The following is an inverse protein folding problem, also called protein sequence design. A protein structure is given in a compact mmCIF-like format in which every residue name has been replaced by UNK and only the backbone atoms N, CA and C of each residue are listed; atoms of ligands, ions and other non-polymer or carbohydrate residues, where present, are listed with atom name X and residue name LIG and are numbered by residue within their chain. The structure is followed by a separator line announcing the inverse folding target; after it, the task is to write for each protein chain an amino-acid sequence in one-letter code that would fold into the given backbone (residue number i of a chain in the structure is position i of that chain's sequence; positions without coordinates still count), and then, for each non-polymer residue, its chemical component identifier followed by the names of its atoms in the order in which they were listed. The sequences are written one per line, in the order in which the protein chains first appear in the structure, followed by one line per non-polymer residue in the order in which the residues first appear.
data_IF_363077100645
#
_entry.id   IF_363077100645
#
_cell.length_a   1.000
_cell.length_b   1.000
_cell.length_c   1.000
_cell.angle_alpha   90.00
_cell.angle_beta   90.00
_cell.angle_gamma   90.00
#
_symmetry.space_group_name_H-M   'P 1'
#
loop_
_entity.id
_entity.type
_entity.pdbx_description
1 polymer ?
2 water ?
#
# COMPACT_ATOMS: atom_id res chain seq x y z
N UNK A 16 -0.44 17.65 -11.11
CA UNK A 16 -0.01 16.56 -10.20
C UNK A 16 -1.12 16.15 -9.23
N UNK A 17 -2.10 15.38 -9.74
CA UNK A 17 -3.20 14.94 -8.88
C UNK A 17 -2.72 13.83 -7.94
N UNK A 18 -3.52 13.53 -6.93
CA UNK A 18 -3.18 12.49 -5.97
C UNK A 18 -2.95 11.14 -6.67
N UNK A 19 -1.83 10.49 -6.37
CA UNK A 19 -1.49 9.19 -6.97
C UNK A 19 -2.50 8.09 -6.66
N UNK A 20 -3.05 8.08 -5.44
CA UNK A 20 -4.03 7.06 -5.08
C UNK A 20 -5.30 7.29 -5.89
N UNK A 21 -5.69 8.56 -6.03
CA UNK A 21 -6.89 8.91 -6.79
C UNK A 21 -6.76 8.52 -8.25
N UNK A 22 -5.58 8.72 -8.84
CA UNK A 22 -5.41 8.35 -10.24
C UNK A 22 -5.40 6.83 -10.37
N UNK A 23 -5.01 6.14 -9.30
CA UNK A 23 -4.97 4.69 -9.32
C UNK A 23 -6.33 4.01 -9.19
N UNK A 24 -7.31 4.71 -8.62
CA UNK A 24 -8.63 4.08 -8.47
C UNK A 24 -9.71 4.76 -9.29
N UNK A 25 -9.31 5.74 -10.09
CA UNK A 25 -10.26 6.46 -10.92
C UNK A 25 -11.12 5.51 -11.76
N UNK A 26 -10.53 4.41 -12.23
CA UNK A 26 -11.25 3.46 -13.06
C UNK A 26 -12.40 2.76 -12.34
N UNK A 27 -12.47 2.94 -11.03
CA UNK A 27 -13.51 2.31 -10.22
C UNK A 27 -14.75 3.16 -10.04
N UNK A 28 -14.67 4.44 -10.42
CA UNK A 28 -15.79 5.37 -10.29
C UNK A 28 -16.68 5.39 -11.53
N UNK A 29 -17.97 4.99 -11.38
CA UNK A 29 -18.90 4.98 -12.51
C UNK A 29 -19.08 6.41 -13.03
N UNK A 30 -19.20 6.56 -14.34
CA UNK A 30 -19.35 7.90 -14.92
C UNK A 30 -20.52 8.57 -14.22
N UNK A 31 -20.37 9.87 -13.95
CA UNK A 31 -21.41 10.61 -13.27
C UNK A 31 -20.83 11.77 -12.50
N UNK A 32 -21.56 12.21 -11.47
CA UNK A 32 -21.16 13.35 -10.65
C UNK A 32 -20.22 12.91 -9.52
N UNK A 33 -19.08 13.61 -9.41
CA UNK A 33 -18.08 13.35 -8.38
C UNK A 33 -17.96 14.63 -7.53
N UNK A 34 -17.98 14.44 -6.20
CA UNK A 34 -17.88 15.56 -5.27
C UNK A 34 -16.55 15.49 -4.51
N UNK A 35 -15.74 16.54 -4.63
CA UNK A 35 -14.44 16.62 -3.97
C UNK A 35 -14.51 17.49 -2.73
N UNK A 36 -14.29 16.88 -1.57
CA UNK A 36 -14.36 17.58 -0.29
C UNK A 36 -13.07 18.37 -0.02
N UNK A 37 -13.23 19.65 0.30
CA UNK A 37 -12.08 20.50 0.57
C UNK A 37 -10.94 20.19 -0.39
N UNK A 38 -11.22 20.21 -1.70
CA UNK A 38 -10.17 19.89 -2.67
C UNK A 38 -9.28 21.08 -3.02
N UNK A 39 -9.62 22.25 -2.49
CA UNK A 39 -8.84 23.47 -2.71
C UNK A 39 -8.20 23.63 -4.08
N UNK A 40 -6.97 23.12 -4.22
CA UNK A 40 -6.22 23.19 -5.47
C UNK A 40 -7.10 23.20 -6.72
N UNK A 41 -7.43 21.99 -7.18
CA UNK A 41 -8.23 21.85 -8.38
C UNK A 41 -7.53 20.86 -9.29
N UNK A 42 -6.40 20.34 -8.81
CA UNK A 42 -5.62 19.38 -9.59
C UNK A 42 -6.34 18.02 -9.67
N UNK A 43 -7.01 17.61 -8.59
CA UNK A 43 -7.74 16.34 -8.57
C UNK A 43 -9.06 16.47 -9.32
N UNK A 44 -9.73 17.60 -9.12
CA UNK A 44 -11.01 17.86 -9.77
C UNK A 44 -10.84 17.92 -11.29
N UNK A 45 -9.84 18.69 -11.74
CA UNK A 45 -9.57 18.85 -13.17
C UNK A 45 -9.07 17.54 -13.76
N UNK A 46 -8.34 16.78 -12.95
CA UNK A 46 -7.84 15.48 -13.38
C UNK A 46 -9.00 14.54 -13.67
N UNK A 47 -9.98 14.53 -12.77
CA UNK A 47 -11.15 13.67 -12.92
C UNK A 47 -12.02 14.17 -14.08
N UNK A 48 -12.23 15.48 -14.15
CA UNK A 48 -13.01 16.09 -15.21
C UNK A 48 -12.40 15.75 -16.56
N UNK A 49 -11.08 15.55 -16.61
CA UNK A 49 -10.45 15.21 -17.89
C UNK A 49 -10.77 13.77 -18.30
N UNK A 50 -11.30 12.98 -17.35
CA UNK A 50 -11.68 11.59 -17.59
C UNK A 50 -13.13 11.43 -18.03
N UNK A 51 -13.88 12.53 -17.99
CA UNK A 51 -15.28 12.49 -18.40
C UNK A 51 -16.30 12.61 -17.28
N UNK A 52 -15.85 12.92 -16.07
CA UNK A 52 -16.74 13.07 -14.90
C UNK A 52 -17.28 14.49 -14.74
N UNK A 53 -18.38 14.63 -14.01
CA UNK A 53 -18.99 15.94 -13.74
C UNK A 53 -18.65 16.26 -12.28
N UNK A 54 -17.53 16.95 -12.10
CA UNK A 54 -17.02 17.25 -10.77
C UNK A 54 -17.41 18.55 -10.09
N UNK A 55 -17.67 18.46 -8.78
CA UNK A 55 -18.00 19.63 -7.99
C UNK A 55 -16.92 19.77 -6.91
N UNK A 56 -16.06 20.76 -7.09
CA UNK A 56 -14.98 21.02 -6.14
C UNK A 56 -15.49 21.91 -5.01
N UNK A 57 -15.53 21.36 -3.80
CA UNK A 57 -16.01 22.10 -2.64
C UNK A 57 -14.85 22.48 -1.73
N UNK A 58 -14.67 23.78 -1.52
CA UNK A 58 -13.60 24.25 -0.65
C UNK A 58 -14.04 25.56 0.00
N UNK A 59 -13.40 25.91 1.10
CA UNK A 59 -13.76 27.12 1.84
C UNK A 59 -13.04 28.41 1.41
N UNK A 60 -11.83 28.28 0.86
CA UNK A 60 -11.09 29.47 0.43
C UNK A 60 -11.44 29.90 -0.99
N UNK A 61 -12.01 31.09 -1.12
CA UNK A 61 -12.39 31.63 -2.42
C UNK A 61 -11.15 31.81 -3.29
N UNK A 62 -9.99 31.90 -2.65
CA UNK A 62 -8.73 32.06 -3.36
C UNK A 62 -8.35 30.73 -4.05
N UNK A 63 -8.72 29.62 -3.41
CA UNK A 63 -8.42 28.32 -3.97
C UNK A 63 -9.44 27.94 -5.05
N UNK A 64 -10.71 28.12 -4.75
CA UNK A 64 -11.77 27.81 -5.69
C UNK A 64 -11.59 28.64 -6.95
N UNK A 65 -11.08 29.87 -6.78
CA UNK A 65 -10.86 30.76 -7.91
C UNK A 65 -9.71 30.24 -8.76
N UNK A 66 -8.71 29.65 -8.12
CA UNK A 66 -7.55 29.12 -8.81
C UNK A 66 -7.90 27.76 -9.45
N UNK A 67 -8.94 27.13 -8.90
CA UNK A 67 -9.41 25.83 -9.39
C UNK A 67 -10.08 26.05 -10.76
N UNK A 68 -10.84 27.13 -10.86
CA UNK A 68 -11.53 27.50 -12.10
C UNK A 68 -10.50 27.81 -13.18
N UNK A 69 -9.46 28.57 -12.82
CA UNK A 69 -8.41 28.92 -13.76
C UNK A 69 -7.67 27.70 -14.29
N UNK A 70 -7.41 26.74 -13.41
CA UNK A 70 -6.71 25.52 -13.84
C UNK A 70 -7.61 24.77 -14.81
N UNK A 71 -8.91 24.78 -14.55
CA UNK A 71 -9.88 24.10 -15.41
C UNK A 71 -9.85 24.75 -16.79
N UNK A 72 -9.86 26.08 -16.83
CA UNK A 72 -9.83 26.83 -18.09
C UNK A 72 -8.60 26.52 -18.92
N UNK A 73 -7.49 26.25 -18.23
CA UNK A 73 -6.23 25.94 -18.88
C UNK A 73 -6.16 24.48 -19.31
N UNK A 74 -6.69 23.60 -18.47
CA UNK A 74 -6.68 22.16 -18.77
C UNK A 74 -7.79 21.79 -19.77
N UNK A 75 -8.65 22.75 -20.06
CA UNK A 75 -9.71 22.51 -21.01
C UNK A 75 -10.87 21.66 -20.52
N UNK A 76 -11.21 21.82 -19.25
CA UNK A 76 -12.31 21.07 -18.66
C UNK A 76 -13.40 22.05 -18.18
N UNK A 77 -14.62 21.83 -18.64
CA UNK A 77 -15.75 22.69 -18.28
C UNK A 77 -16.39 22.16 -17.01
N UNK A 78 -15.55 21.68 -16.09
CA UNK A 78 -16.05 21.14 -14.83
C UNK A 78 -15.27 21.63 -13.61
N UNK A 79 -15.93 22.47 -12.81
CA UNK A 79 -15.33 23.02 -11.60
C UNK A 79 -16.37 23.75 -10.77
N UNK A 80 -17.54 23.14 -10.63
CA UNK A 80 -18.59 23.75 -9.84
C UNK A 80 -18.03 23.96 -8.43
N UNK A 81 -17.66 25.20 -8.14
CA UNK A 81 -17.09 25.57 -6.84
C UNK A 81 -18.13 25.53 -5.72
N UNK A 82 -17.72 25.78 -4.48
CA UNK A 82 -18.66 25.75 -3.35
C UNK A 82 -18.22 26.62 -2.16
N UNK A 83 -18.59 26.17 -0.96
CA UNK A 83 -18.28 26.88 0.29
C UNK A 83 -17.51 25.97 1.26
N UNK A 84 -17.77 26.11 2.56
CA UNK A 84 -17.10 25.30 3.57
C UNK A 84 -17.87 24.00 3.80
N UNK A 85 -17.35 23.14 4.69
CA UNK A 85 -17.96 21.85 4.99
C UNK A 85 -18.79 21.81 6.26
N UNK A 86 -18.50 22.70 7.20
CA UNK A 86 -19.21 22.75 8.48
C UNK A 86 -20.73 22.51 8.33
N UNK A 87 -21.41 23.46 7.68
CA UNK A 87 -22.84 23.36 7.48
C UNK A 87 -23.12 22.98 6.03
N UNK A 88 -22.52 21.89 5.59
CA UNK A 88 -22.70 21.43 4.21
C UNK A 88 -23.44 20.10 4.19
N UNK A 89 -24.38 19.97 3.27
CA UNK A 89 -25.14 18.74 3.13
C UNK A 89 -25.27 18.37 1.65
N UNK A 90 -25.24 17.08 1.37
CA UNK A 90 -25.34 16.61 -0.01
C UNK A 90 -26.62 15.82 -0.27
N UNK A 91 -27.20 16.05 -1.43
CA UNK A 91 -28.43 15.38 -1.80
C UNK A 91 -28.24 13.87 -1.86
N UNK A 92 -29.18 13.14 -1.28
CA UNK A 92 -29.12 11.69 -1.24
C UNK A 92 -29.15 11.11 -2.64
N UNK A 93 -28.47 9.98 -2.80
CA UNK A 93 -28.41 9.26 -4.07
C UNK A 93 -28.24 10.18 -5.29
N UNK A 94 -27.17 10.94 -5.31
CA UNK A 94 -26.93 11.86 -6.42
C UNK A 94 -25.48 11.85 -6.91
N UNK A 95 -24.62 11.16 -6.18
CA UNK A 95 -23.19 11.12 -6.54
C UNK A 95 -22.66 9.73 -6.85
N UNK A 96 -21.86 9.65 -7.91
CA UNK A 96 -21.24 8.38 -8.30
C UNK A 96 -19.92 8.24 -7.53
N UNK A 97 -19.44 9.37 -6.99
CA UNK A 97 -18.21 9.37 -6.23
C UNK A 97 -18.05 10.59 -5.33
N UNK A 98 -17.44 10.39 -4.17
CA UNK A 98 -17.19 11.45 -3.21
C UNK A 98 -15.77 11.22 -2.71
N UNK A 99 -14.87 12.15 -3.04
CA UNK A 99 -13.45 12.03 -2.66
C UNK A 99 -12.99 12.94 -1.52
N UNK A 100 -12.23 12.34 -0.61
CA UNK A 100 -11.68 13.03 0.55
C UNK A 100 -10.18 12.76 0.58
N UNK A 101 -9.40 13.67 0.02
CA UNK A 101 -7.94 13.54 -0.01
C UNK A 101 -7.35 14.53 1.00
N UNK A 102 -6.77 13.98 2.08
CA UNK A 102 -6.19 14.79 3.13
C UNK A 102 -7.19 15.83 3.62
N UNK A 103 -8.43 15.42 3.81
CA UNK A 103 -9.47 16.29 4.32
C UNK A 103 -9.67 15.83 5.76
N UNK A 104 -8.90 16.41 6.68
CA UNK A 104 -8.99 16.02 8.10
C UNK A 104 -9.96 16.88 8.89
N UNK A 105 -10.81 16.21 9.66
CA UNK A 105 -11.85 16.86 10.45
C UNK A 105 -11.97 16.26 11.84
N UNK A 106 -12.49 17.02 12.80
CA UNK A 106 -12.63 16.45 14.15
C UNK A 106 -13.69 15.35 14.13
N UNK A 107 -13.59 14.43 15.07
CA UNK A 107 -14.53 13.32 15.18
C UNK A 107 -15.99 13.79 15.13
N UNK A 108 -16.27 14.86 15.87
CA UNK A 108 -17.61 15.43 15.95
C UNK A 108 -18.15 15.83 14.57
N UNK A 109 -17.26 16.29 13.69
CA UNK A 109 -17.67 16.69 12.36
C UNK A 109 -17.77 15.48 11.41
N UNK A 110 -16.93 14.47 11.58
CA UNK A 110 -17.03 13.30 10.71
C UNK A 110 -18.32 12.56 11.03
N UNK A 111 -18.71 12.57 12.30
CA UNK A 111 -19.95 11.92 12.73
C UNK A 111 -21.15 12.53 12.03
N UNK A 112 -21.04 13.81 11.68
CA UNK A 112 -22.11 14.54 11.02
C UNK A 112 -22.05 14.40 9.49
N UNK A 113 -20.84 14.57 8.94
CA UNK A 113 -20.61 14.50 7.50
C UNK A 113 -20.76 13.12 6.88
N UNK A 114 -19.95 12.17 7.32
CA UNK A 114 -19.97 10.80 6.78
C UNK A 114 -21.33 10.17 6.55
N UNK A 115 -22.28 10.37 7.47
CA UNK A 115 -23.62 9.78 7.27
C UNK A 115 -24.30 10.35 6.02
N UNK A 116 -23.99 11.60 5.71
CA UNK A 116 -24.55 12.29 4.54
C UNK A 116 -23.77 11.85 3.31
N UNK A 117 -22.52 11.48 3.52
CA UNK A 117 -21.65 11.01 2.44
C UNK A 117 -22.20 9.64 2.04
N UNK A 118 -22.41 8.77 3.03
CA UNK A 118 -22.93 7.44 2.69
C UNK A 118 -24.24 7.56 1.91
N UNK A 119 -25.16 8.39 2.42
CA UNK A 119 -26.45 8.61 1.79
C UNK A 119 -26.38 9.36 0.45
N UNK A 120 -25.38 10.21 0.30
CA UNK A 120 -25.25 10.97 -0.94
C UNK A 120 -24.84 10.12 -2.13
N UNK A 121 -24.23 8.98 -1.84
CA UNK A 121 -23.75 8.06 -2.86
C UNK A 121 -24.85 7.19 -3.48
N UNK A 122 -24.85 7.13 -4.80
CA UNK A 122 -25.83 6.29 -5.50
C UNK A 122 -25.32 4.86 -5.39
N UNK A 123 -26.23 3.88 -5.52
CA UNK A 123 -25.79 2.48 -5.42
C UNK A 123 -24.69 2.25 -6.46
N UNK A 124 -23.60 1.61 -6.04
CA UNK A 124 -22.50 1.36 -6.96
C UNK A 124 -21.50 2.52 -6.99
N UNK A 125 -21.86 3.61 -6.33
CA UNK A 125 -20.97 4.76 -6.27
C UNK A 125 -19.83 4.45 -5.32
N UNK A 126 -18.77 5.24 -5.38
CA UNK A 126 -17.64 4.99 -4.50
C UNK A 126 -17.21 6.21 -3.69
N UNK A 127 -16.55 5.91 -2.57
CA UNK A 127 -16.02 6.90 -1.66
C UNK A 127 -14.53 6.60 -1.58
N UNK A 128 -13.72 7.60 -1.93
CA UNK A 128 -12.29 7.40 -1.88
C UNK A 128 -11.68 8.34 -0.86
N UNK A 129 -10.77 7.81 -0.07
CA UNK A 129 -10.13 8.59 0.97
C UNK A 129 -8.65 8.31 1.05
N UNK A 130 -7.90 9.35 1.38
CA UNK A 130 -6.47 9.24 1.50
C UNK A 130 -6.15 10.29 2.54
N UNK A 131 -5.47 9.90 3.60
CA UNK A 131 -5.13 10.86 4.64
C UNK A 131 -4.07 10.28 5.53
N UNK A 132 -3.63 11.08 6.50
CA UNK A 132 -2.61 10.67 7.44
C UNK A 132 -3.14 9.70 8.50
N UNK A 133 -2.33 8.70 8.84
CA UNK A 133 -2.70 7.73 9.87
C UNK A 133 -2.29 8.36 11.21
N UNK A 134 -2.79 7.82 12.33
CA UNK A 134 -2.43 8.37 13.64
C UNK A 134 -0.92 8.40 13.90
N UNK A 135 -0.21 7.38 13.42
CA UNK A 135 1.24 7.31 13.62
C UNK A 135 2.00 8.43 12.92
N UNK A 136 1.30 9.22 12.12
CA UNK A 136 1.89 10.35 11.42
C UNK A 136 2.43 11.39 12.41
N UNK A 137 1.92 11.33 13.63
CA UNK A 137 2.37 12.25 14.67
C UNK A 137 3.85 12.06 14.96
N UNK A 138 4.37 10.88 14.64
CA UNK A 138 5.79 10.62 14.88
C UNK A 138 6.65 11.26 13.78
N UNK A 139 6.01 11.77 12.72
CA UNK A 139 6.76 12.39 11.63
C UNK A 139 6.56 13.90 11.62
N UNK A 140 7.42 14.60 10.89
CA UNK A 140 7.34 16.06 10.82
C UNK A 140 7.03 16.47 9.39
N UNK A 141 6.40 15.57 8.64
CA UNK A 141 6.09 15.86 7.25
C UNK A 141 4.69 16.43 7.00
N UNK A 142 4.02 16.84 8.05
CA UNK A 142 2.70 17.41 7.88
C UNK A 142 1.54 16.72 8.57
N UNK A 143 0.36 17.31 8.41
CA UNK A 143 -0.83 16.76 9.03
C UNK A 143 -1.14 17.44 10.35
N UNK A 144 -2.35 17.22 10.90
CA UNK A 144 -2.73 17.83 12.18
C UNK A 144 -2.02 17.16 13.36
N UNK A 145 -1.89 17.89 14.46
CA UNK A 145 -1.24 17.38 15.66
C UNK A 145 -2.26 16.70 16.56
N UNK A 146 -3.52 17.13 16.49
CA UNK A 146 -4.59 16.56 17.31
C UNK A 146 -4.99 15.18 16.82
N UNK A 147 -4.84 14.18 17.67
CA UNK A 147 -5.18 12.81 17.34
C UNK A 147 -6.66 12.64 16.98
N UNK A 148 -7.47 13.61 17.39
CA UNK A 148 -8.90 13.54 17.11
C UNK A 148 -9.20 13.65 15.62
N UNK A 149 -8.27 14.24 14.87
CA UNK A 149 -8.42 14.39 13.43
C UNK A 149 -7.65 13.27 12.71
N UNK A 150 -7.01 12.40 13.49
CA UNK A 150 -6.25 11.29 12.92
C UNK A 150 -6.75 9.91 13.35
N UNK A 151 -8.01 9.59 13.03
CA UNK A 151 -8.59 8.29 13.40
C UNK A 151 -7.96 7.12 12.64
N UNK A 152 -7.94 5.95 13.28
CA UNK A 152 -7.38 4.77 12.64
C UNK A 152 -8.25 4.35 11.47
N UNK A 153 -7.69 3.51 10.61
CA UNK A 153 -8.39 3.02 9.42
C UNK A 153 -9.69 2.31 9.77
N UNK A 154 -9.71 1.55 10.86
CA UNK A 154 -10.92 0.83 11.26
C UNK A 154 -12.00 1.76 11.82
N UNK A 155 -11.57 2.86 12.43
CA UNK A 155 -12.53 3.82 12.98
C UNK A 155 -13.24 4.54 11.83
N UNK A 156 -12.51 4.87 10.78
CA UNK A 156 -13.12 5.54 9.62
C UNK A 156 -14.12 4.57 8.99
N UNK A 157 -13.70 3.33 8.83
CA UNK A 157 -14.58 2.32 8.24
C UNK A 157 -15.91 2.16 9.00
N UNK A 158 -15.85 2.24 10.32
CA UNK A 158 -17.04 2.09 11.16
C UNK A 158 -17.94 3.32 11.06
N UNK A 159 -17.45 4.37 10.41
CA UNK A 159 -18.23 5.59 10.22
C UNK A 159 -19.02 5.52 8.90
N UNK A 160 -18.78 4.45 8.14
CA UNK A 160 -19.46 4.18 6.86
C UNK A 160 -19.58 2.65 6.73
N UNK A 161 -20.01 1.98 7.82
CA UNK A 161 -20.18 0.52 7.92
C UNK A 161 -20.83 -0.29 6.81
N UNK A 162 -21.80 0.29 6.13
CA UNK A 162 -22.48 -0.48 5.10
C UNK A 162 -21.81 -0.47 3.75
N UNK A 163 -20.69 0.22 3.67
CA UNK A 163 -19.94 0.30 2.43
C UNK A 163 -19.12 -0.97 2.24
N UNK A 164 -18.86 -1.31 0.99
CA UNK A 164 -18.06 -2.48 0.65
C UNK A 164 -16.67 -1.90 0.37
N UNK A 165 -15.73 -2.21 1.25
CA UNK A 165 -14.37 -1.70 1.14
C UNK A 165 -13.49 -2.47 0.15
N UNK A 166 -13.40 -1.94 -1.07
CA UNK A 166 -12.61 -2.59 -2.10
C UNK A 166 -11.10 -2.47 -1.83
N UNK A 167 -10.71 -1.43 -1.10
CA UNK A 167 -9.31 -1.19 -0.72
C UNK A 167 -9.25 -0.53 0.68
N UNK A 168 -8.34 -1.00 1.51
CA UNK A 168 -8.19 -0.45 2.84
C UNK A 168 -6.75 -0.72 3.19
N UNK A 169 -5.91 0.30 3.02
CA UNK A 169 -4.48 0.17 3.28
C UNK A 169 -3.95 1.07 4.38
N UNK A 170 -3.02 0.53 5.15
CA UNK A 170 -2.32 1.26 6.20
C UNK A 170 -0.89 1.28 5.67
N UNK A 171 -0.38 2.46 5.34
CA UNK A 171 0.96 2.54 4.79
C UNK A 171 1.89 3.35 5.65
N UNK A 172 3.14 2.91 5.70
CA UNK A 172 4.16 3.64 6.44
C UNK A 172 5.45 3.57 5.65
N UNK A 173 6.04 4.73 5.40
CA UNK A 173 7.30 4.80 4.69
C UNK A 173 8.24 5.76 5.42
N UNK A 174 9.51 5.39 5.53
CA UNK A 174 10.50 6.19 6.24
C UNK A 174 11.89 6.01 5.61
N UNK A 184 8.64 10.52 3.88
CA UNK A 184 8.32 9.68 5.04
C UNK A 184 6.94 10.10 5.58
N UNK A 185 6.07 9.12 5.80
CA UNK A 185 4.74 9.41 6.29
C UNK A 185 3.93 8.14 6.58
N UNK A 186 2.89 8.31 7.40
CA UNK A 186 1.99 7.21 7.76
C UNK A 186 0.65 7.60 7.14
N UNK A 187 0.15 6.76 6.24
CA UNK A 187 -1.08 7.08 5.53
C UNK A 187 -2.09 5.96 5.55
N UNK A 188 -3.35 6.33 5.33
CA UNK A 188 -4.43 5.37 5.27
C UNK A 188 -5.08 5.58 3.91
N UNK A 189 -5.44 4.51 3.22
CA UNK A 189 -6.08 4.65 1.92
C UNK A 189 -7.33 3.79 1.92
N UNK A 190 -8.44 4.37 1.49
CA UNK A 190 -9.69 3.63 1.46
C UNK A 190 -10.49 3.85 0.20
N UNK A 191 -11.07 2.77 -0.30
CA UNK A 191 -11.97 2.84 -1.46
C UNK A 191 -13.20 2.01 -1.06
N UNK A 192 -14.28 2.71 -0.72
CA UNK A 192 -15.50 2.04 -0.30
C UNK A 192 -16.61 2.20 -1.33
N UNK A 193 -17.26 1.10 -1.68
CA UNK A 193 -18.33 1.12 -2.66
C UNK A 193 -19.70 0.79 -2.06
N UNK A 194 -20.70 1.62 -2.37
CA UNK A 194 -22.03 1.41 -1.86
C UNK A 194 -22.68 0.26 -2.63
N UNK A 195 -23.26 -0.68 -1.88
CA UNK A 195 -23.89 -1.87 -2.44
C UNK A 195 -25.02 -1.59 -3.42
N UNK A 196 -25.34 -2.60 -4.23
CA UNK A 196 -26.41 -2.50 -5.20
C UNK A 196 -27.68 -3.00 -4.53
N UNK A 197 -28.83 -2.55 -5.01
CA UNK A 197 -30.12 -2.96 -4.44
C UNK A 197 -30.53 -4.37 -4.87
N UNK B 16 5.36 -13.53 -13.96
CA UNK B 16 6.16 -12.28 -13.78
C UNK B 16 6.68 -12.17 -12.36
N UNK B 17 7.74 -11.37 -12.16
CA UNK B 17 8.28 -11.21 -10.81
C UNK B 17 7.31 -10.44 -9.92
N UNK B 18 7.46 -10.62 -8.62
CA UNK B 18 6.62 -9.95 -7.64
C UNK B 18 6.67 -8.43 -7.86
N UNK B 19 5.50 -7.80 -7.89
CA UNK B 19 5.38 -6.34 -8.11
C UNK B 19 6.03 -5.51 -6.99
N UNK B 20 5.94 -5.97 -5.74
CA UNK B 20 6.54 -5.23 -4.65
C UNK B 20 8.06 -5.28 -4.78
N UNK B 21 8.58 -6.45 -5.16
CA UNK B 21 10.02 -6.63 -5.33
C UNK B 21 10.56 -5.74 -6.45
N UNK B 22 9.82 -5.62 -7.55
CA UNK B 22 10.29 -4.79 -8.65
C UNK B 22 10.21 -3.31 -8.24
N UNK B 23 9.30 -3.01 -7.31
CA UNK B 23 9.14 -1.63 -6.85
C UNK B 23 10.22 -1.18 -5.86
N UNK B 24 10.88 -2.11 -5.18
CA UNK B 24 11.90 -1.68 -4.23
C UNK B 24 13.30 -2.14 -4.62
N UNK B 25 13.41 -2.75 -5.80
CA UNK B 25 14.70 -3.23 -6.27
C UNK B 25 15.77 -2.13 -6.22
N UNK B 26 15.38 -0.88 -6.51
CA UNK B 26 16.32 0.23 -6.52
C UNK B 26 16.92 0.53 -5.18
N UNK B 27 16.39 -0.09 -4.13
CA UNK B 27 16.87 0.13 -2.77
C UNK B 27 17.94 -0.84 -2.32
N UNK B 28 18.16 -1.89 -3.11
CA UNK B 28 19.17 -2.91 -2.79
C UNK B 28 20.55 -2.58 -3.39
N UNK B 29 21.56 -2.37 -2.54
CA UNK B 29 22.92 -2.05 -3.02
C UNK B 29 23.44 -3.23 -3.84
N UNK B 30 24.18 -2.94 -4.92
CA UNK B 30 24.71 -4.01 -5.76
C UNK B 30 25.46 -4.98 -4.87
N UNK B 31 25.30 -6.27 -5.17
CA UNK B 31 25.97 -7.28 -4.37
C UNK B 31 25.22 -8.59 -4.42
N UNK B 32 25.41 -9.41 -3.39
CA UNK B 32 24.76 -10.72 -3.30
C UNK B 32 23.37 -10.62 -2.67
N UNK B 33 22.38 -11.21 -3.35
CA UNK B 33 21.00 -11.22 -2.90
C UNK B 33 20.59 -12.70 -2.69
N UNK B 34 19.99 -12.99 -1.54
CA UNK B 34 19.55 -14.34 -1.21
C UNK B 34 18.02 -14.42 -1.19
N UNK B 35 17.46 -15.28 -2.03
CA UNK B 35 16.02 -15.46 -2.12
C UNK B 35 15.58 -16.72 -1.38
N UNK B 36 14.78 -16.51 -0.33
CA UNK B 36 14.30 -17.61 0.49
C UNK B 36 13.12 -18.33 -0.15
N UNK B 37 13.22 -19.65 -0.25
CA UNK B 37 12.16 -20.45 -0.86
C UNK B 37 11.58 -19.72 -2.07
N UNK B 38 12.44 -19.32 -3.02
CA UNK B 38 11.95 -18.60 -4.19
C UNK B 38 11.43 -19.51 -5.30
N UNK B 39 11.59 -20.82 -5.10
CA UNK B 39 11.11 -21.81 -6.07
C UNK B 39 11.19 -21.44 -7.54
N UNK B 40 10.15 -20.81 -8.05
CA UNK B 40 10.07 -20.38 -9.45
C UNK B 40 11.42 -20.04 -10.05
N UNK B 41 11.83 -18.79 -9.87
CA UNK B 41 13.08 -18.31 -10.41
C UNK B 41 12.81 -17.02 -11.14
N UNK B 42 11.55 -16.59 -11.11
CA UNK B 42 11.15 -15.35 -11.78
C UNK B 42 11.69 -14.12 -11.05
N UNK B 43 11.74 -14.16 -9.72
CA UNK B 43 12.26 -13.05 -8.92
C UNK B 43 13.78 -13.02 -8.96
N UNK B 44 14.37 -14.21 -8.86
CA UNK B 44 15.83 -14.35 -8.87
C UNK B 44 16.41 -13.88 -10.21
N UNK B 45 15.81 -14.35 -11.31
CA UNK B 45 16.25 -13.98 -12.66
C UNK B 45 15.97 -12.51 -12.93
N UNK B 46 14.88 -12.01 -12.35
CA UNK B 46 14.53 -10.61 -12.50
C UNK B 46 15.62 -9.74 -11.88
N UNK B 47 16.06 -10.11 -10.68
CA UNK B 47 17.07 -9.36 -9.96
C UNK B 47 18.41 -9.50 -10.66
N UNK B 48 18.74 -10.73 -11.07
CA UNK B 48 19.98 -11.00 -11.77
C UNK B 48 20.04 -10.16 -13.04
N UNK B 49 18.88 -9.86 -13.63
CA UNK B 49 18.90 -9.05 -14.86
C UNK B 49 19.25 -7.59 -14.55
N UNK B 50 19.21 -7.22 -13.26
CA UNK B 50 19.53 -5.86 -12.80
C UNK B 50 21.00 -5.70 -12.42
N UNK B 51 21.74 -6.81 -12.40
CA UNK B 51 23.15 -6.76 -12.07
C UNK B 51 23.54 -7.35 -10.73
N UNK B 52 22.60 -8.01 -10.05
CA UNK B 52 22.86 -8.61 -8.74
C UNK B 52 23.37 -10.05 -8.84
N UNK B 53 24.01 -10.52 -7.77
CA UNK B 53 24.54 -11.89 -7.71
C UNK B 53 23.58 -12.67 -6.80
N UNK B 54 22.57 -13.27 -7.42
CA UNK B 54 21.53 -13.97 -6.67
C UNK B 54 21.67 -15.46 -6.37
N UNK B 55 21.28 -15.83 -5.16
CA UNK B 55 21.30 -17.23 -4.77
C UNK B 55 19.86 -17.63 -4.44
N UNK B 56 19.26 -18.42 -5.33
CA UNK B 56 17.89 -18.89 -5.14
C UNK B 56 17.90 -20.14 -4.29
N UNK B 57 17.31 -20.06 -3.10
CA UNK B 57 17.26 -21.19 -2.18
C UNK B 57 15.85 -21.75 -2.10
N UNK B 58 15.70 -23.02 -2.47
CA UNK B 58 14.40 -23.67 -2.43
C UNK B 58 14.59 -25.15 -2.13
N UNK B 59 13.54 -25.81 -1.66
CA UNK B 59 13.62 -27.22 -1.30
C UNK B 59 13.30 -28.22 -2.43
N UNK B 60 12.49 -27.81 -3.40
CA UNK B 60 12.14 -28.70 -4.51
C UNK B 60 13.16 -28.65 -5.64
N UNK B 61 13.82 -29.78 -5.89
CA UNK B 61 14.81 -29.86 -6.96
C UNK B 61 14.14 -29.64 -8.31
N UNK B 62 12.83 -29.83 -8.36
CA UNK B 62 12.08 -29.62 -9.58
C UNK B 62 11.95 -28.11 -9.87
N UNK B 63 11.87 -27.32 -8.79
CA UNK B 63 11.76 -25.89 -8.94
C UNK B 63 13.12 -25.25 -9.22
N UNK B 64 14.11 -25.63 -8.43
CA UNK B 64 15.47 -25.12 -8.61
C UNK B 64 15.97 -25.45 -10.00
N UNK B 65 15.55 -26.61 -10.52
CA UNK B 65 15.96 -27.04 -11.86
C UNK B 65 15.31 -26.16 -12.91
N UNK B 66 14.08 -25.75 -12.64
CA UNK B 66 13.33 -24.90 -13.58
C UNK B 66 13.82 -23.45 -13.47
N UNK B 67 14.43 -23.13 -12.32
CA UNK B 67 14.96 -21.80 -12.05
C UNK B 67 16.20 -21.59 -12.93
N UNK B 68 17.01 -22.64 -13.03
CA UNK B 68 18.23 -22.62 -13.83
C UNK B 68 17.86 -22.44 -15.30
N UNK B 69 16.85 -23.19 -15.75
CA UNK B 69 16.39 -23.09 -17.13
C UNK B 69 15.89 -21.71 -17.49
N UNK B 70 15.15 -21.09 -16.57
CA UNK B 70 14.63 -19.75 -16.83
C UNK B 70 15.82 -18.78 -16.95
N UNK B 71 16.84 -19.01 -16.12
CA UNK B 71 18.03 -18.17 -16.14
C UNK B 71 18.72 -18.30 -17.50
N UNK B 72 18.86 -19.54 -17.97
CA UNK B 72 19.49 -19.79 -19.27
C UNK B 72 18.77 -19.11 -20.42
N UNK B 73 17.45 -18.99 -20.29
CA UNK B 73 16.61 -18.37 -21.31
C UNK B 73 16.62 -16.85 -21.19
N UNK B 74 16.62 -16.35 -19.96
CA UNK B 74 16.62 -14.91 -19.71
C UNK B 74 18.02 -14.32 -19.88
N UNK B 75 19.01 -15.20 -20.04
CA UNK B 75 20.37 -14.73 -20.24
C UNK B 75 21.08 -14.21 -19.00
N UNK B 76 20.80 -14.83 -17.85
CA UNK B 76 21.43 -14.43 -16.60
C UNK B 76 22.24 -15.60 -16.04
N UNK B 77 23.52 -15.35 -15.77
CA UNK B 77 24.41 -16.38 -15.25
C UNK B 77 24.33 -16.38 -13.73
N UNK B 78 23.12 -16.17 -13.21
CA UNK B 78 22.91 -16.13 -11.76
C UNK B 78 21.71 -16.94 -11.30
N UNK B 79 21.99 -18.06 -10.62
CA UNK B 79 20.94 -18.92 -10.11
C UNK B 79 21.53 -19.99 -9.20
N UNK B 80 22.45 -19.57 -8.33
CA UNK B 80 23.05 -20.50 -7.40
C UNK B 80 21.92 -21.13 -6.58
N UNK B 81 21.55 -22.36 -6.95
CA UNK B 81 20.47 -23.10 -6.28
C UNK B 81 20.87 -23.54 -4.86
N UNK B 82 19.94 -24.16 -4.13
CA UNK B 82 20.23 -24.60 -2.77
C UNK B 82 19.37 -25.78 -2.30
N UNK B 83 19.09 -25.81 -0.99
CA UNK B 83 18.30 -26.86 -0.36
C UNK B 83 17.08 -26.28 0.37
N UNK B 84 16.72 -26.88 1.52
CA UNK B 84 15.58 -26.41 2.30
C UNK B 84 16.04 -25.33 3.29
N UNK B 85 15.09 -24.80 4.05
CA UNK B 85 15.37 -23.74 5.03
C UNK B 85 15.51 -24.21 6.48
N UNK B 86 14.88 -25.33 6.80
CA UNK B 86 14.91 -25.88 8.15
C UNK B 86 16.29 -25.74 8.82
N UNK B 87 17.27 -26.47 8.30
CA UNK B 87 18.63 -26.43 8.84
C UNK B 87 19.52 -25.61 7.91
N UNK B 88 19.10 -24.38 7.63
CA UNK B 88 19.87 -23.50 6.77
C UNK B 88 20.41 -22.31 7.55
N UNK B 89 21.65 -21.96 7.28
CA UNK B 89 22.28 -20.82 7.94
C UNK B 89 23.06 -19.98 6.93
N UNK B 90 23.05 -18.68 7.12
CA UNK B 90 23.75 -17.78 6.22
C UNK B 90 24.91 -17.07 6.87
N UNK B 91 25.98 -16.94 6.11
CA UNK B 91 27.17 -16.29 6.62
C UNK B 91 26.90 -14.84 7.00
N UNK B 92 27.41 -14.44 8.16
CA UNK B 92 27.20 -13.09 8.65
C UNK B 92 27.83 -12.07 7.72
N UNK B 93 27.20 -10.90 7.66
CA UNK B 93 27.69 -9.78 6.85
C UNK B 93 28.20 -10.21 5.48
N UNK B 94 27.33 -10.82 4.68
CA UNK B 94 27.71 -11.28 3.37
C UNK B 94 26.68 -10.97 2.29
N UNK B 95 25.52 -10.49 2.70
CA UNK B 95 24.43 -10.21 1.77
C UNK B 95 23.97 -8.76 1.74
N UNK B 96 23.76 -8.25 0.53
CA UNK B 96 23.29 -6.88 0.34
C UNK B 96 21.75 -6.89 0.40
N UNK B 97 21.19 -8.09 0.24
CA UNK B 97 19.74 -8.24 0.28
C UNK B 97 19.29 -9.68 0.51
N UNK B 98 18.20 -9.83 1.25
CA UNK B 98 17.62 -11.14 1.54
C UNK B 98 16.11 -10.97 1.36
N UNK B 99 15.55 -11.65 0.36
CA UNK B 99 14.13 -11.53 0.04
C UNK B 99 13.26 -12.72 0.43
N UNK B 100 12.11 -12.41 1.03
CA UNK B 100 11.15 -13.40 1.49
C UNK B 100 9.79 -13.03 0.91
N UNK B 101 9.45 -13.64 -0.23
CA UNK B 101 8.18 -13.37 -0.89
C UNK B 101 7.27 -14.58 -0.68
N UNK B 102 6.22 -14.39 0.11
CA UNK B 102 5.28 -15.45 0.43
C UNK B 102 6.01 -16.69 0.93
N UNK B 103 6.98 -16.47 1.81
CA UNK B 103 7.73 -17.56 2.40
C UNK B 103 7.19 -17.64 3.83
N UNK B 104 6.14 -18.43 4.02
CA UNK B 104 5.52 -18.56 5.35
C UNK B 104 6.08 -19.72 6.16
N UNK B 105 6.40 -19.42 7.41
CA UNK B 105 7.00 -20.39 8.32
C UNK B 105 6.40 -20.31 9.72
N UNK B 106 6.46 -21.41 10.49
CA UNK B 106 5.90 -21.35 11.84
C UNK B 106 6.75 -20.41 12.69
N UNK B 107 6.14 -19.86 13.74
CA UNK B 107 6.82 -18.94 14.65
C UNK B 107 8.17 -19.49 15.13
N UNK B 108 8.17 -20.77 15.49
CA UNK B 108 9.36 -21.45 15.98
C UNK B 108 10.52 -21.40 14.99
N UNK B 109 10.19 -21.44 13.71
CA UNK B 109 11.21 -21.40 12.67
C UNK B 109 11.64 -19.97 12.36
N UNK B 110 10.73 -19.00 12.44
CA UNK B 110 11.12 -17.61 12.18
C UNK B 110 12.04 -17.14 13.30
N UNK B 111 11.78 -17.62 14.51
CA UNK B 111 12.61 -17.26 15.67
C UNK B 111 14.05 -17.70 15.45
N UNK B 112 14.22 -18.77 14.68
CA UNK B 112 15.54 -19.32 14.39
C UNK B 112 16.19 -18.67 13.16
N UNK B 113 15.41 -18.54 12.10
CA UNK B 113 15.87 -17.96 10.83
C UNK B 113 16.18 -16.46 10.87
N UNK B 114 15.17 -15.66 11.17
CA UNK B 114 15.32 -14.20 11.20
C UNK B 114 16.57 -13.65 11.87
N UNK B 115 16.99 -14.23 13.00
CA UNK B 115 18.19 -13.72 13.66
C UNK B 115 19.43 -13.88 12.77
N UNK B 116 19.42 -14.93 11.95
CA UNK B 116 20.54 -15.21 11.03
C UNK B 116 20.39 -14.32 9.80
N UNK B 117 19.15 -13.93 9.51
CA UNK B 117 18.86 -13.04 8.40
C UNK B 117 19.40 -11.68 8.79
N UNK B 118 19.05 -11.22 9.98
CA UNK B 118 19.54 -9.91 10.42
C UNK B 118 21.07 -9.88 10.35
N UNK B 119 21.72 -10.91 10.90
CA UNK B 119 23.17 -11.00 10.93
C UNK B 119 23.80 -11.24 9.56
N UNK B 120 23.07 -11.91 8.67
CA UNK B 120 23.61 -12.18 7.34
C UNK B 120 23.73 -10.95 6.46
N UNK B 121 22.96 -9.91 6.81
CA UNK B 121 22.93 -8.66 6.06
C UNK B 121 24.09 -7.74 6.37
N UNK B 122 24.72 -7.22 5.32
CA UNK B 122 25.83 -6.28 5.49
C UNK B 122 25.20 -4.94 5.83
N UNK B 123 25.97 -4.07 6.50
CA UNK B 123 25.42 -2.74 6.84
C UNK B 123 24.92 -2.07 5.56
N UNK B 124 23.72 -1.52 5.61
CA UNK B 124 23.16 -0.88 4.43
C UNK B 124 22.40 -1.87 3.55
N UNK B 125 22.50 -3.16 3.87
CA UNK B 125 21.79 -4.16 3.11
C UNK B 125 20.32 -4.10 3.47
N UNK B 126 19.47 -4.72 2.65
CA UNK B 126 18.05 -4.70 2.92
C UNK B 126 17.40 -6.07 2.96
N UNK B 127 16.28 -6.11 3.66
CA UNK B 127 15.47 -7.30 3.82
C UNK B 127 14.10 -6.93 3.28
N UNK B 128 13.63 -7.66 2.29
CA UNK B 128 12.34 -7.38 1.72
C UNK B 128 11.41 -8.55 1.93
N UNK B 129 10.19 -8.24 2.36
CA UNK B 129 9.20 -9.27 2.62
C UNK B 129 7.85 -8.89 2.09
N UNK B 130 7.12 -9.91 1.65
CA UNK B 130 5.80 -9.73 1.12
C UNK B 130 5.13 -11.05 1.45
N UNK B 131 3.98 -10.98 2.11
CA UNK B 131 3.29 -12.21 2.46
C UNK B 131 1.89 -11.87 2.90
N UNK B 132 1.12 -12.91 3.22
CA UNK B 132 -0.25 -12.76 3.66
C UNK B 132 -0.37 -12.26 5.09
N UNK B 133 -1.34 -11.38 5.35
CA UNK B 133 -1.58 -10.86 6.68
C UNK B 133 -2.51 -11.85 7.36
N UNK B 134 -2.64 -11.77 8.70
CA UNK B 134 -3.53 -12.71 9.41
C UNK B 134 -4.97 -12.69 8.91
N UNK B 135 -5.47 -11.51 8.52
CA UNK B 135 -6.83 -11.38 8.02
C UNK B 135 -7.08 -12.14 6.72
N UNK B 136 -6.00 -12.66 6.13
CA UNK B 136 -6.10 -13.41 4.89
C UNK B 136 -6.94 -14.67 5.10
N UNK B 137 -7.08 -15.09 6.35
CA UNK B 137 -7.87 -16.27 6.66
C UNK B 137 -9.32 -16.06 6.27
N UNK B 138 -9.75 -14.80 6.17
CA UNK B 138 -11.12 -14.51 5.79
C UNK B 138 -11.31 -14.66 4.27
N UNK B 139 -10.22 -14.82 3.53
CA UNK B 139 -10.30 -14.97 2.08
C UNK B 139 -10.00 -16.39 1.65
N UNK B 140 -10.35 -16.72 0.41
CA UNK B 140 -10.11 -18.07 -0.10
C UNK B 140 -9.12 -18.00 -1.26
N UNK B 141 -8.30 -16.96 -1.27
CA UNK B 141 -7.34 -16.78 -2.36
C UNK B 141 -5.95 -17.33 -2.10
N UNK B 142 -5.82 -18.15 -1.06
CA UNK B 142 -4.52 -18.75 -0.79
C UNK B 142 -3.91 -18.45 0.55
N UNK B 143 -2.74 -19.04 0.78
CA UNK B 143 -2.02 -18.86 2.03
C UNK B 143 -2.31 -19.97 3.02
N UNK B 144 -1.53 -20.06 4.11
CA UNK B 144 -1.74 -21.09 5.12
C UNK B 144 -2.98 -20.81 5.97
N UNK B 145 -3.54 -21.86 6.57
CA UNK B 145 -4.72 -21.73 7.41
C UNK B 145 -4.30 -21.48 8.86
N UNK B 146 -3.13 -21.97 9.24
CA UNK B 146 -2.64 -21.81 10.61
C UNK B 146 -2.16 -20.39 10.87
N UNK B 147 -2.78 -19.74 11.83
CA UNK B 147 -2.45 -18.36 12.20
C UNK B 147 -1.00 -18.21 12.65
N UNK B 148 -0.39 -19.33 13.03
CA UNK B 148 0.99 -19.31 13.50
C UNK B 148 1.98 -18.93 12.39
N UNK B 149 1.55 -19.13 11.15
CA UNK B 149 2.37 -18.79 9.99
C UNK B 149 1.94 -17.43 9.43
N UNK B 150 0.94 -16.83 10.05
CA UNK B 150 0.43 -15.53 9.60
C UNK B 150 0.54 -14.44 10.67
N UNK B 151 1.78 -14.13 11.11
CA UNK B 151 1.99 -13.10 12.13
C UNK B 151 1.69 -11.69 11.62
N UNK B 152 1.27 -10.80 12.52
CA UNK B 152 0.98 -9.44 12.15
C UNK B 152 2.26 -8.71 11.73
N UNK B 153 2.09 -7.59 11.05
CA UNK B 153 3.21 -6.79 10.60
C UNK B 153 4.14 -6.35 11.73
N UNK B 154 3.58 -6.02 12.89
CA UNK B 154 4.39 -5.59 14.02
C UNK B 154 5.15 -6.74 14.66
N UNK B 155 4.60 -7.95 14.59
CA UNK B 155 5.26 -9.13 15.15
C UNK B 155 6.49 -9.47 14.31
N UNK B 156 6.37 -9.35 12.99
CA UNK B 156 7.51 -9.63 12.11
C UNK B 156 8.59 -8.61 12.39
N UNK B 157 8.20 -7.34 12.49
CA UNK B 157 9.16 -6.28 12.77
C UNK B 157 9.95 -6.50 14.05
N UNK B 158 9.29 -7.02 15.08
CA UNK B 158 9.92 -7.27 16.38
C UNK B 158 10.87 -8.47 16.31
N UNK B 159 10.83 -9.19 15.18
CA UNK B 159 11.70 -10.33 14.98
C UNK B 159 13.01 -9.89 14.31
N UNK B 160 13.08 -8.61 13.94
CA UNK B 160 14.25 -7.98 13.30
C UNK B 160 14.29 -6.51 13.77
N UNK B 161 14.10 -6.30 15.08
CA UNK B 161 14.07 -4.99 15.76
C UNK B 161 15.09 -3.91 15.43
N UNK B 162 16.32 -4.29 15.13
CA UNK B 162 17.32 -3.27 14.88
C UNK B 162 17.36 -2.77 13.45
N UNK B 163 16.47 -3.29 12.63
CA UNK B 163 16.41 -2.87 11.24
C UNK B 163 15.65 -1.54 11.13
N UNK B 164 15.99 -0.78 10.10
CA UNK B 164 15.34 0.50 9.86
C UNK B 164 14.30 0.18 8.79
N UNK B 165 13.04 0.25 9.17
CA UNK B 165 11.94 -0.07 8.26
C UNK B 165 11.58 1.07 7.32
N UNK B 166 12.10 0.99 6.09
CA UNK B 166 11.85 2.02 5.10
C UNK B 166 10.40 1.95 4.58
N UNK B 167 9.80 0.76 4.62
CA UNK B 167 8.41 0.53 4.21
C UNK B 167 7.77 -0.55 5.09
N UNK B 168 6.53 -0.31 5.50
CA UNK B 168 5.82 -1.27 6.32
C UNK B 168 4.37 -1.00 6.03
N UNK B 169 3.80 -1.83 5.16
CA UNK B 169 2.40 -1.67 4.73
C UNK B 169 1.50 -2.85 5.07
N UNK B 170 0.27 -2.52 5.44
CA UNK B 170 -0.76 -3.50 5.73
C UNK B 170 -1.77 -3.21 4.62
N UNK B 171 -1.95 -4.15 3.70
CA UNK B 171 -2.86 -3.93 2.60
C UNK B 171 -4.01 -4.90 2.58
N UNK B 172 -5.18 -4.40 2.19
CA UNK B 172 -6.36 -5.24 2.07
C UNK B 172 -7.13 -4.80 0.85
N UNK B 173 -7.41 -5.74 -0.03
CA UNK B 173 -8.19 -5.44 -1.24
C UNK B 173 -9.27 -6.51 -1.40
N UNK B 174 -10.47 -6.09 -1.78
CA UNK B 174 -11.62 -7.00 -1.94
C UNK B 174 -12.55 -6.49 -3.04
N UNK B 184 -8.49 -10.40 -4.46
CA UNK B 184 -8.81 -10.06 -3.09
C UNK B 184 -7.84 -10.75 -2.14
N UNK B 185 -7.25 -9.98 -1.23
CA UNK B 185 -6.28 -10.53 -0.29
C UNK B 185 -5.83 -9.53 0.75
N UNK B 186 -5.26 -10.04 1.84
CA UNK B 186 -4.75 -9.22 2.93
C UNK B 186 -3.26 -9.49 2.93
N UNK B 187 -2.47 -8.45 2.70
CA UNK B 187 -1.02 -8.61 2.60
C UNK B 187 -0.24 -7.66 3.48
N UNK B 188 1.01 -8.05 3.75
CA UNK B 188 1.89 -7.22 4.55
C UNK B 188 3.12 -7.01 3.68
N UNK B 189 3.65 -5.80 3.65
CA UNK B 189 4.85 -5.55 2.86
C UNK B 189 5.88 -4.85 3.72
N UNK B 190 7.10 -5.34 3.71
CA UNK B 190 8.16 -4.76 4.50
C UNK B 190 9.46 -4.59 3.77
N UNK B 191 10.12 -3.46 4.03
CA UNK B 191 11.44 -3.22 3.47
C UNK B 191 12.28 -2.69 4.65
N UNK B 192 13.12 -3.54 5.20
CA UNK B 192 13.95 -3.17 6.33
C UNK B 192 15.42 -3.06 5.96
N UNK B 193 16.05 -1.99 6.38
CA UNK B 193 17.45 -1.77 6.05
C UNK B 193 18.35 -1.78 7.30
N UNK B 194 19.45 -2.54 7.23
CA UNK B 194 20.36 -2.63 8.35
C UNK B 194 21.19 -1.35 8.40
N UNK B 195 21.27 -0.78 9.60
CA UNK B 195 21.97 0.47 9.85
C UNK B 195 23.47 0.45 9.53
N UNK B 196 24.01 1.63 9.29
CA UNK B 196 25.44 1.81 8.99
C UNK B 196 26.19 1.91 10.32
N UNK B 197 27.48 1.57 10.32
CA UNK B 197 28.28 1.63 11.54
C UNK B 197 28.67 3.07 11.93
#
# INVERSE_FOLDING_TARGET
MWDERFSQSEYVYGTEPNDFLVSVANQIPQGKILCLAEGEGRNACFLASLGYEVTAVDQSSVGLAKAKQLAQEKGVKITTVQSNLADFDIVADAWEGIVSIFCHLPSSLRQQLYPKVYQGLKPGGVFILEGFAPEQLQYNTGGPKDLDLLPKLETLQSELPSLNWLIANNLERNLDEGAYHQGKAALIQLLGQKLEHHHHHH
MWDERFSQSEYVYGTEPNDFLVSVANQIPQGKILCLAEGEGRNACFLASLGYEVTAVDQSSVGLAKAKQLAQEKGVKITTVQSNLADFDIVADAWEGIVSIFCHLPSSLRQQLYPKVYQGLKPGGVFILEGFAPEQLQYNTGGPKDLDLLPKLETLQSELPSLNWLIANNLERNLDEGAYHQGKAALIQLLGQKLEHHHHHH
#
